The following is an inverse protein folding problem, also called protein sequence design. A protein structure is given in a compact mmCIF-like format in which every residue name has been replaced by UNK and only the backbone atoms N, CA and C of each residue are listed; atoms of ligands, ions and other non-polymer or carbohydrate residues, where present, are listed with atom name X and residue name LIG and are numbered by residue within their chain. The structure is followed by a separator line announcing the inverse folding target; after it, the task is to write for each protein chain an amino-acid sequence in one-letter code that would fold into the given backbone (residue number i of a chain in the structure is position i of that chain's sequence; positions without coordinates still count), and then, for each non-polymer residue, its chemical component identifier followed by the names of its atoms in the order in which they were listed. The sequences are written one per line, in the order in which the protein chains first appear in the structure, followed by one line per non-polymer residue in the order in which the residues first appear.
data_IF_899932838425
#
_entry.id   IF_899932838425
#
_cell.length_a   1.000
_cell.length_b   1.000
_cell.length_c   1.000
_cell.angle_alpha   90.00
_cell.angle_beta   90.00
_cell.angle_gamma   90.00
#
_symmetry.space_group_name_H-M   'P 1'
#
loop_
_entity.id
_entity.type
_entity.pdbx_description
1 polymer ?
#
# COMPACT_ATOMS: atom_id res chain seq x y z
N UNK A 1 1.53 -24.12 66.67
CA UNK A 1 2.16 -23.58 65.79
C UNK A 1 0.91 -23.89 64.05
N UNK A 2 1.09 -22.79 63.87
CA UNK A 2 2.20 -21.08 63.35
C UNK A 2 2.33 -20.82 62.02
N UNK A 3 1.00 -19.90 61.80
CA UNK A 3 0.37 -19.38 60.49
C UNK A 3 1.99 -18.37 60.57
N UNK A 4 2.40 -18.06 59.19
CA UNK A 4 3.17 -16.85 58.76
C UNK A 4 2.81 -16.77 57.11
N UNK A 5 1.96 -15.69 57.05
CA UNK A 5 1.40 -15.41 55.51
C UNK A 5 2.97 -15.06 54.57
N UNK A 6 3.42 -15.03 53.91
CA UNK A 6 4.21 -14.33 52.60
C UNK A 6 3.10 -13.81 51.23
N UNK A 7 2.40 -12.52 51.80
CA UNK A 7 2.42 -11.73 50.78
C UNK A 7 3.38 -11.50 49.74
N UNK A 8 3.33 -11.66 48.32
CA UNK A 8 4.58 -10.79 47.24
C UNK A 8 3.56 -11.53 45.76
N UNK A 9 2.61 -10.30 45.60
CA UNK A 9 2.03 -10.52 44.05
C UNK A 9 3.13 -9.56 43.41
N UNK A 10 3.51 -10.60 42.34
CA UNK A 10 4.43 -10.03 40.85
C UNK A 10 3.97 -10.05 39.81
N UNK A 11 2.94 -8.73 39.60
CA UNK A 11 2.55 -8.51 38.43
C UNK A 11 3.92 -8.21 37.53
N UNK A 12 3.97 -8.53 36.87
CA UNK A 12 5.32 -8.44 35.49
C UNK A 12 4.19 -7.91 34.24
N UNK A 13 3.92 -6.71 34.08
CA UNK A 13 3.83 -5.54 33.33
C UNK A 13 4.88 -5.98 31.91
N UNK A 14 4.75 -6.35 31.10
CA UNK A 14 5.67 -6.17 29.86
C UNK A 14 5.21 -4.77 29.14
N UNK A 15 5.71 -3.89 29.52
CA UNK A 15 5.92 -2.11 28.83
C UNK A 15 5.70 -2.42 27.28
N UNK A 16 4.74 -1.95 26.89
CA UNK A 16 4.36 -1.61 25.57
C UNK A 16 5.57 -0.39 24.94
N UNK A 17 6.14 -0.86 24.28
CA UNK A 17 7.05 0.20 23.54
C UNK A 17 6.32 1.19 22.33
N UNK A 18 6.11 2.44 22.99
CA UNK A 18 5.58 3.23 22.30
C UNK A 18 6.78 4.03 21.82
N UNK A 19 7.13 3.60 20.68
CA UNK A 19 8.06 4.31 20.26
C UNK A 19 7.67 5.89 19.44
N UNK A 20 7.37 6.65 19.89
CA UNK A 20 7.07 7.73 19.69
C UNK A 20 7.73 8.41 19.69
N UNK A 21 8.71 9.10 18.29
CA UNK A 21 9.87 10.18 17.82
C UNK A 21 9.34 10.35 16.49
N UNK A 22 8.71 11.63 15.93
CA UNK A 22 8.85 11.83 14.52
C UNK A 22 7.44 12.91 13.93
N UNK A 23 7.75 13.82 14.55
CA UNK A 23 6.09 14.62 14.84
C UNK A 23 6.75 15.16 13.47
N UNK A 24 5.67 15.20 12.54
CA UNK A 24 5.38 15.92 11.32
C UNK A 24 3.64 15.85 11.85
N UNK A 25 3.07 16.86 12.06
CA UNK A 25 1.62 17.21 11.77
C UNK A 25 1.50 18.14 10.72
N UNK A 26 1.90 17.42 9.47
CA UNK A 26 1.12 18.16 8.07
C UNK A 26 -0.19 17.26 8.20
N UNK A 27 -1.07 18.24 8.12
CA UNK A 27 -2.82 17.47 8.95
C UNK A 27 -2.25 16.77 7.73
N UNK A 28 -3.10 15.67 8.18
CA UNK A 28 -3.19 14.35 7.56
C UNK A 28 -4.76 14.41 6.47
N UNK A 29 -4.11 15.06 5.33
CA UNK A 29 -5.31 14.82 4.40
C UNK A 29 -5.20 13.57 3.84
N UNK A 30 -5.71 12.29 4.29
CA UNK A 30 -5.81 10.95 3.79
C UNK A 30 -6.36 11.24 2.19
N UNK A 31 -5.04 10.96 1.32
CA UNK A 31 -5.11 11.04 0.18
C UNK A 31 -6.13 9.37 0.18
N UNK A 32 -5.95 8.91 -1.34
CA UNK A 32 -6.45 7.42 -2.20
C UNK A 32 -5.10 7.05 -2.09
N UNK A 33 -4.37 5.75 -1.48
CA UNK A 33 -3.34 4.92 -1.48
C UNK A 33 -2.64 5.62 0.19
N UNK A 34 -1.36 4.99 0.46
CA UNK A 34 -0.18 5.76 0.85
C UNK A 34 0.87 5.16 0.85
N UNK A 35 2.06 6.33 1.07
CA UNK A 35 3.19 6.28 0.87
C UNK A 35 4.03 6.45 2.09
N UNK A 36 5.20 5.89 2.46
CA UNK A 36 6.39 5.63 3.42
C UNK A 36 7.58 6.25 2.89
N UNK A 37 8.48 6.86 3.44
CA UNK A 37 9.78 6.83 3.61
C UNK A 37 10.61 6.97 5.22
N UNK A 38 11.90 6.67 4.42
CA UNK A 38 12.99 6.49 5.46
C UNK A 38 14.53 7.65 5.19
N UNK A 39 14.90 8.66 5.86
CA UNK A 39 16.06 8.96 5.75
C UNK A 39 16.91 8.47 5.48
N UNK A 40 18.24 8.74 4.67
CA UNK A 40 19.63 8.13 4.69
C UNK A 40 20.95 8.74 5.21
N UNK A 41 21.98 8.05 5.62
CA UNK A 41 22.84 8.77 6.14
C UNK A 41 24.05 9.90 5.54
N UNK A 42 23.60 9.61 3.63
CA UNK A 42 24.86 10.35 3.12
C UNK A 42 25.81 10.18 3.08
N UNK A 43 26.85 10.71 1.68
CA UNK A 43 27.74 9.77 0.90
C UNK A 43 28.32 10.79 -0.21
N UNK A 44 29.32 11.32 -0.82
CA UNK A 44 29.41 11.69 -2.09
C UNK A 44 29.98 10.71 -2.88
N UNK A 45 28.42 10.32 -4.00
CA UNK A 45 28.49 9.39 -4.74
C UNK A 45 27.53 9.18 -5.44
N UNK A 46 27.56 9.41 -7.01
CA UNK A 46 26.45 9.72 -8.13
C UNK A 46 25.58 8.83 -7.49
N UNK A 47 24.64 8.73 -6.74
CA UNK A 47 23.18 8.23 -6.51
C UNK A 47 22.57 7.92 -7.29
N UNK A 48 22.33 6.56 -8.03
CA UNK A 48 21.35 5.80 -8.71
C UNK A 48 20.67 5.66 -7.98
N UNK A 49 19.86 6.97 -7.85
CA UNK A 49 17.89 6.80 -7.47
C UNK A 49 17.23 5.85 -8.88
N UNK A 50 16.36 4.95 -8.20
CA UNK A 50 15.63 4.26 -9.43
C UNK A 50 14.10 4.36 -9.09
N UNK A 51 13.10 3.83 -9.58
CA UNK A 51 11.89 3.80 -9.36
C UNK A 51 11.51 2.09 -10.38
N UNK A 52 10.70 1.78 -9.21
CA UNK A 52 10.12 0.36 -9.71
C UNK A 52 8.57 0.74 -9.83
N UNK A 53 7.64 0.25 -10.92
CA UNK A 53 6.70 0.69 -10.68
C UNK A 53 5.50 -0.63 -11.32
N UNK A 54 4.89 -1.04 -11.17
CA UNK A 54 3.81 -2.48 -10.94
C UNK A 54 2.42 -2.05 -10.83
N UNK A 55 1.26 -2.34 -11.23
CA UNK A 55 0.09 -2.82 -11.25
C UNK A 55 -0.49 -3.30 -12.05
N UNK A 56 -0.69 -4.95 -11.73
CA UNK A 56 -1.34 -5.78 -12.47
C UNK A 56 -2.02 -6.73 -11.99
N UNK A 57 -2.55 -7.99 -12.70
CA UNK A 57 -3.39 -9.03 -12.38
C UNK A 57 -2.79 -9.93 -11.14
N UNK A 58 -1.24 -9.77 -11.08
CA UNK A 58 -0.83 -10.56 -10.38
C UNK A 58 -0.58 -9.85 -8.89
N UNK A 59 -1.79 -9.15 -8.51
CA UNK A 59 -1.31 -8.20 -7.09
C UNK A 59 -0.25 -7.22 -7.13
N UNK A 60 0.31 -7.21 -8.06
CA UNK A 60 1.54 -5.40 -8.40
C UNK A 60 2.58 -6.49 -7.68
N UNK A 61 3.25 -5.60 -6.72
CA UNK A 61 4.75 -6.45 -6.32
C UNK A 61 4.38 -7.43 -4.89
N UNK A 62 2.98 -7.37 -4.50
CA UNK A 62 2.14 -8.19 -3.81
C UNK A 62 1.88 -7.12 -2.10
N UNK A 63 1.35 -7.88 -1.02
CA UNK A 63 0.72 -7.01 -0.62
C UNK A 63 1.21 -6.45 0.56
N UNK A 64 0.94 -5.00 1.47
CA UNK A 64 2.18 -3.75 1.90
C UNK A 64 1.86 -4.21 3.32
N UNK A 65 1.81 -5.51 3.50
CA UNK A 65 1.90 -6.02 5.03
C UNK A 65 3.50 -7.23 4.84
N UNK A 66 3.77 -7.64 3.71
CA UNK A 66 4.99 -7.92 3.04
C UNK A 66 6.21 -7.64 3.11
N UNK A 67 7.25 -7.42 3.75
CA UNK A 67 8.46 -6.74 3.20
C UNK A 67 9.05 -7.25 1.69
N UNK A 68 8.98 -8.55 0.92
CA UNK A 68 9.27 -9.08 0.58
C UNK A 68 8.35 -8.44 -1.16
N UNK A 69 7.48 -7.97 -0.98
CA UNK A 69 6.76 -7.20 -1.99
C UNK A 69 8.23 -6.09 -2.41
N UNK A 70 8.59 -4.92 -1.84
CA UNK A 70 9.61 -4.41 -1.16
C UNK A 70 10.76 -4.94 -2.30
N UNK A 71 11.75 -6.33 -1.42
CA UNK A 71 12.59 -6.92 -2.28
C UNK A 71 12.18 -7.44 -3.29
N UNK A 72 11.44 -7.85 -3.96
CA UNK A 72 10.68 -7.50 -4.93
C UNK A 72 10.88 -6.97 -6.09
N UNK A 73 10.36 -5.75 -6.01
CA UNK A 73 10.29 -4.32 -6.60
C UNK A 73 11.94 -4.77 -6.34
N UNK A 74 12.80 -4.25 -5.68
CA UNK A 74 14.31 -3.94 -5.88
C UNK A 74 15.20 -4.89 -6.66
N UNK A 75 14.90 -6.32 -6.92
CA UNK A 75 15.48 -6.89 -7.28
C UNK A 75 15.06 -7.20 -8.92
N UNK A 76 14.01 -6.44 -9.31
CA UNK A 76 13.39 -6.01 -10.55
C UNK A 76 14.23 -5.24 -11.44
N UNK A 77 15.26 -4.07 -10.50
CA UNK A 77 15.94 -3.41 -10.99
C UNK A 77 17.50 -3.36 -10.80
N UNK A 78 17.71 -4.31 -10.79
CA UNK A 78 19.01 -5.29 -10.11
C UNK A 78 19.47 -5.15 -9.03
N UNK A 79 18.83 -4.50 -7.83
CA UNK A 79 19.38 -4.53 -6.37
C UNK A 79 18.81 -5.16 -5.38
N UNK A 80 19.44 -6.01 -4.41
CA UNK A 80 19.44 -6.48 -3.50
C UNK A 80 19.19 -5.53 -2.70
N UNK A 81 18.12 -6.15 -1.95
CA UNK A 81 17.99 -5.27 -0.63
C UNK A 81 18.42 -5.69 0.62
N UNK A 82 18.85 -5.17 1.74
CA UNK A 82 19.56 -5.27 2.99
C UNK A 82 18.93 -4.37 3.61
N UNK A 83 17.98 -4.60 4.49
CA UNK A 83 17.46 -4.41 5.68
C UNK A 83 17.19 -4.19 6.51
N UNK A 84 19.01 -4.59 7.15
CA UNK A 84 19.55 -4.54 8.79
C UNK A 84 18.91 -3.70 9.16
N UNK A 85 18.87 -3.10 9.05
CA UNK A 85 18.24 -1.68 9.68
C UNK A 85 17.15 -1.08 9.87
N UNK A 86 16.26 -1.76 9.19
CA UNK A 86 14.52 -2.03 9.29
C UNK A 86 13.83 -0.78 8.84
N UNK A 87 14.36 -0.19 7.58
CA UNK A 87 13.96 1.19 7.01
C UNK A 87 13.22 0.83 5.89
N UNK A 88 13.15 -0.26 5.12
CA UNK A 88 12.28 -0.35 4.28
C UNK A 88 11.32 -1.08 5.06
N UNK A 89 11.18 -1.39 5.96
CA UNK A 89 10.26 -2.43 6.78
C UNK A 89 9.43 -1.27 7.22
N UNK A 90 10.14 -0.35 7.85
CA UNK A 90 9.26 0.71 8.45
C UNK A 90 8.93 1.79 7.57
N UNK A 91 9.29 2.11 6.70
CA UNK A 91 9.05 2.63 5.43
C UNK A 91 7.32 1.94 4.81
N UNK A 92 7.10 0.72 4.42
CA UNK A 92 6.35 -0.46 4.35
C UNK A 92 5.19 -0.41 5.39
N UNK A 93 5.38 -0.22 6.27
CA UNK A 93 4.82 0.12 7.28
C UNK A 93 3.78 1.25 7.89
N UNK A 94 4.69 2.57 6.95
CA UNK A 94 3.94 3.96 7.00
C UNK A 94 3.05 3.86 6.16
N UNK A 95 3.60 3.48 5.10
CA UNK A 95 2.41 3.61 3.42
C UNK A 95 1.28 2.00 3.36
N UNK A 96 1.79 1.16 4.55
CA UNK A 96 0.17 0.33 4.69
C UNK A 96 -0.57 1.08 5.59
N UNK A 97 0.05 1.67 6.72
CA UNK A 97 -0.95 2.27 7.50
C UNK A 97 -1.80 3.57 6.76
N UNK A 98 -1.55 4.33 6.22
CA UNK A 98 -1.92 5.22 6.04
C UNK A 98 -2.89 5.04 4.63
N UNK A 99 -2.56 3.92 3.75
CA UNK A 99 -3.26 3.21 2.95
C UNK A 99 -4.69 2.57 3.63
N UNK A 100 -4.40 2.19 4.45
CA UNK A 100 -5.57 1.53 5.09
C UNK A 100 -6.39 2.14 6.34
N UNK A 101 -5.83 3.50 6.33
CA UNK A 101 -6.28 4.69 7.40
C UNK A 101 -7.32 5.63 6.26
N UNK A 102 -6.87 5.82 5.04
CA UNK A 102 -7.04 6.35 4.05
C UNK A 102 -8.65 5.20 3.30
N UNK A 103 -8.59 4.01 3.16
CA UNK A 103 -9.74 3.50 3.05
C UNK A 103 -10.48 3.53 4.06
N UNK A 104 -10.39 2.83 5.51
CA UNK A 104 -11.17 3.23 6.19
C UNK A 104 -12.47 4.58 6.15
N UNK A 105 -11.56 5.51 5.70
CA UNK A 105 -12.26 6.65 6.03
C UNK A 105 -12.75 6.77 4.76
N UNK A 106 -13.19 6.14 3.77
CA UNK A 106 -13.63 6.48 2.21
C UNK A 106 -14.56 5.22 1.95
N UNK A 107 -14.43 3.92 2.44
CA UNK A 107 -15.60 2.83 2.54
C UNK A 107 -15.68 2.42 4.38
N UNK A 108 -16.48 3.15 5.11
CA UNK A 108 -16.39 3.31 6.98
C UNK A 108 -16.96 1.65 6.73
N UNK A 109 -16.56 0.32 7.55
CA UNK A 109 -17.65 -0.54 7.47
C UNK A 109 -16.82 -2.00 6.14
N UNK A 110 -16.29 -1.82 5.44
CA UNK A 110 -15.24 -2.56 4.69
C UNK A 110 -14.22 -3.55 4.64
N UNK A 111 -13.89 -3.42 6.43
CA UNK A 111 -12.54 -4.08 6.55
C UNK A 111 -11.77 -3.31 6.21
N UNK A 112 -10.21 -3.78 5.94
CA UNK A 112 -9.06 -3.59 5.39
C UNK A 112 -9.23 -2.98 3.93
N UNK A 113 -8.04 -2.36 3.15
CA UNK A 113 -8.60 -1.87 2.01
C UNK A 113 -7.45 -2.84 1.01
N UNK A 114 -7.03 -4.12 1.46
CA UNK A 114 -6.02 -5.25 0.96
C UNK A 114 -5.00 -4.21 0.27
N UNK A 115 -3.87 -3.51 1.28
CA UNK A 115 -3.40 -2.31 0.65
C UNK A 115 -1.94 -3.44 -0.67
N UNK A 116 -1.63 -3.14 -1.36
CA UNK A 116 -0.76 -3.38 -2.38
C UNK A 116 0.30 -2.17 -2.58
N UNK A 117 1.53 -3.04 -2.95
CA UNK A 117 2.54 -1.98 -2.79
C UNK A 117 2.70 -2.50 -5.05
N UNK A 118 2.48 -1.02 -4.80
CA UNK A 118 2.58 -0.51 -6.65
C UNK A 118 3.73 0.22 -7.22
N UNK A 119 4.33 0.65 -5.95
CA UNK A 119 5.59 1.22 -6.31
C UNK A 119 6.99 1.76 -5.23
N UNK A 120 8.13 1.30 -5.56
CA UNK A 120 9.22 1.02 -4.98
C UNK A 120 10.16 1.95 -5.70
N UNK A 121 10.67 3.24 -4.86
CA UNK A 121 12.00 4.05 -5.68
C UNK A 121 12.72 3.87 -4.02
N UNK A 122 14.07 3.70 -4.31
CA UNK A 122 15.18 3.75 -3.92
C UNK A 122 16.81 4.30 -4.42
N UNK A 123 17.74 4.76 -3.95
CA UNK A 123 18.95 5.19 -3.90
C UNK A 123 19.70 4.38 -3.63
N UNK A 124 20.28 3.72 -4.58
CA UNK A 124 21.31 2.59 -4.41
C UNK A 124 22.52 3.42 -3.42
N UNK A 125 22.92 2.04 -2.10
CA UNK A 125 23.93 2.76 -1.09
C UNK A 125 25.25 2.98 -1.95
N UNK A 126 25.83 4.05 -0.88
CA UNK A 126 27.69 4.43 -1.43
C UNK A 126 28.11 3.28 -0.78
N UNK A 127 28.83 2.75 -2.05
CA UNK A 127 29.41 1.16 -2.16
C UNK A 127 29.97 1.05 -3.25
N UNK A 128 31.08 -0.12 -3.71
CA UNK A 128 31.46 -0.52 -4.57
C UNK A 128 30.80 -1.42 -5.46
N UNK A 129 29.49 -1.61 -5.40
CA UNK A 129 28.57 -2.13 -5.74
C UNK A 129 27.16 -1.10 -5.88
N UNK A 130 26.85 -0.72 -7.38
CA UNK A 130 25.32 -0.34 -7.36
C UNK A 130 24.45 -1.26 -7.03
N UNK A 131 24.14 -2.82 -6.69
CA UNK A 131 23.70 -3.49 -7.05
C UNK A 131 23.34 -4.21 -5.46
N UNK A 132 23.13 -3.26 -4.50
CA UNK A 132 22.70 -3.49 -3.39
C UNK A 132 22.22 -2.02 -2.46
N UNK A 133 20.81 -2.06 -1.96
CA UNK A 133 20.36 -0.58 -1.52
C UNK A 133 20.73 -1.25 0.01
N UNK A 134 21.20 -0.23 1.12
CA UNK A 134 21.31 -0.41 2.71
C UNK A 134 20.93 0.75 3.73
N UNK A 135 19.84 1.27 2.22
CA UNK A 135 19.21 2.83 3.25
C UNK A 135 20.61 3.77 3.41
N UNK A 136 21.62 3.75 3.10
CA UNK A 136 22.44 5.07 2.97
C UNK A 136 22.12 5.98 2.16
N UNK A 137 22.24 5.93 0.79
CA UNK A 137 21.97 6.61 -0.26
C UNK A 137 21.14 7.51 0.00
N UNK A 138 21.16 8.95 -0.36
CA UNK A 138 20.14 10.03 -0.67
C UNK A 138 20.42 10.45 -1.52
N UNK A 139 19.07 11.03 -2.60
CA UNK A 139 19.11 12.30 -3.76
C UNK A 139 18.29 13.27 -3.50
N UNK A 140 18.70 14.19 -4.20
CA UNK A 140 17.62 15.71 -4.09
C UNK A 140 16.02 15.43 -4.76
N UNK A 141 15.16 15.96 -4.52
CA UNK A 141 13.82 15.72 -4.93
C UNK A 141 13.92 16.03 -6.30
N UNK A 142 14.80 16.57 -6.61
CA UNK A 142 14.68 16.35 -8.42
C UNK A 142 14.76 15.76 -8.64
N UNK A 143 16.00 14.96 -8.45
CA UNK A 143 16.34 13.29 -9.13
C UNK A 143 15.17 12.50 -9.35
N UNK A 144 14.62 12.30 -8.03
CA UNK A 144 13.39 11.64 -7.73
C UNK A 144 12.20 11.92 -8.67
N UNK A 145 12.41 13.26 -8.97
CA UNK A 145 11.06 13.57 -9.97
C UNK A 145 11.21 13.32 -11.66
N UNK A 146 12.47 13.52 -11.59
CA UNK A 146 13.25 13.69 -12.99
C UNK A 146 13.07 11.98 -13.79
N UNK A 147 13.97 10.93 -12.41
CA UNK A 147 13.13 9.74 -12.66
C UNK A 147 12.25 9.12 -12.95
N UNK A 148 11.07 9.63 -12.17
CA UNK A 148 9.68 9.31 -12.05
C UNK A 148 9.22 10.01 -13.57
N UNK A 149 9.29 11.02 -13.53
CA UNK A 149 8.94 11.64 -15.25
C UNK A 149 9.70 10.86 -16.31
N UNK A 150 10.96 10.41 -16.41
CA UNK A 150 11.59 9.65 -17.24
C UNK A 150 10.84 8.40 -17.82
N UNK A 151 10.94 7.82 -16.57
CA UNK A 151 10.51 5.91 -16.83
C UNK A 151 9.37 5.82 -16.04
N UNK A 152 8.72 6.39 -15.20
CA UNK A 152 7.60 5.59 -14.57
C UNK A 152 6.34 6.88 -15.01
N UNK A 153 5.96 8.08 -15.17
CA UNK A 153 4.72 8.41 -15.88
C UNK A 153 4.40 9.10 -17.04
N UNK A 154 5.55 8.06 -18.34
CA UNK A 154 5.24 7.98 -19.60
C UNK A 154 4.32 6.73 -19.83
N UNK A 155 4.93 5.68 -19.08
CA UNK A 155 3.99 4.60 -18.90
C UNK A 155 2.53 4.03 -18.81
N UNK A 156 2.15 3.03 -19.36
CA UNK A 156 0.64 2.84 -19.62
C UNK A 156 0.91 1.59 -18.44
N UNK A 157 -0.22 1.27 -17.99
CA UNK A 157 -0.40 0.65 -16.36
C UNK A 157 -1.83 0.05 -16.62
N UNK A 158 -1.96 -1.32 -16.04
CA UNK A 158 -3.57 -2.14 -16.04
C UNK A 158 -3.97 -2.11 -14.56
N UNK A 159 -4.00 -1.74 -13.82
CA UNK A 159 -5.27 -2.35 -12.49
C UNK A 159 -6.26 -3.59 -13.05
N UNK A 160 -6.14 -4.96 -11.86
CA UNK A 160 -6.17 -6.00 -12.15
C UNK A 160 -6.75 -6.38 -13.67
N UNK A 161 -5.26 -5.76 -14.37
CA UNK A 161 -5.14 -6.73 -15.84
C UNK A 161 -6.09 -5.84 -16.95
N UNK A 162 -6.61 -5.12 -16.44
CA UNK A 162 -8.33 -5.14 -17.35
C UNK A 162 -8.53 -3.36 -17.42
N UNK A 163 -7.98 -2.60 -16.36
CA UNK A 163 -8.51 -1.08 -16.55
C UNK A 163 -7.26 -0.30 -16.51
N UNK A 164 -6.88 -0.18 -18.19
CA UNK A 164 -5.95 1.00 -18.25
C UNK A 164 -5.89 2.25 -17.57
N UNK A 165 -5.15 2.83 -16.92
CA UNK A 165 -4.40 3.86 -16.75
C UNK A 165 -3.05 4.07 -16.83
N UNK A 166 -2.73 5.70 -16.45
CA UNK A 166 -1.54 6.47 -16.65
C UNK A 166 -1.34 7.04 -14.59
N UNK A 167 -0.37 6.99 -14.23
CA UNK A 167 0.29 7.46 -13.01
C UNK A 167 -0.75 8.64 -12.80
N UNK A 168 -0.82 9.52 -13.51
CA UNK A 168 -1.83 10.71 -13.50
C UNK A 168 -2.81 10.89 -13.33
N UNK A 169 -3.79 9.51 -13.52
CA UNK A 169 -5.06 9.36 -13.63
C UNK A 169 -5.52 9.55 -12.05
N UNK A 170 -6.53 9.79 -11.88
CA UNK A 170 -7.21 10.86 -10.68
C UNK A 170 -7.67 8.96 -9.75
N UNK A 171 -7.90 8.83 -8.57
CA UNK A 171 -8.38 7.77 -8.42
C UNK A 171 -9.80 7.64 -8.15
N UNK A 172 -10.65 7.15 -8.65
CA UNK A 172 -12.52 7.29 -9.06
C UNK A 172 -12.86 7.18 -7.52
N UNK A 173 -12.19 6.94 -6.32
CA UNK A 173 -12.70 7.33 -4.69
C UNK A 173 -12.31 8.10 -4.25
N UNK A 174 -11.25 8.48 -4.85
CA UNK A 174 -10.35 10.46 -3.85
C UNK A 174 -10.00 11.20 -5.33
N UNK A 175 -10.94 11.79 -6.20
CA UNK A 175 -10.39 12.02 -7.59
C UNK A 175 -9.30 13.49 -7.33
N UNK A 176 -9.10 13.92 -6.03
CA UNK A 176 -7.96 14.89 -5.32
C UNK A 176 -6.86 14.31 -5.41
N UNK A 177 -6.65 13.10 -5.86
CA UNK A 177 -5.44 12.62 -5.79
C UNK A 177 -5.02 11.45 -6.86
N UNK A 178 -3.40 10.84 -7.17
CA UNK A 178 -3.32 10.13 -7.98
C UNK A 178 -2.02 9.73 -7.77
N UNK A 179 -1.19 8.31 -8.32
CA UNK A 179 -0.23 8.22 -8.19
C UNK A 179 0.86 8.99 -7.81
N UNK A 180 0.62 9.89 -9.26
CA UNK A 180 2.05 10.83 -9.29
C UNK A 180 2.03 11.46 -7.82
N UNK A 181 0.28 12.02 -7.68
CA UNK A 181 0.15 13.10 -6.41
C UNK A 181 1.35 12.87 -5.20
N UNK A 182 1.04 11.04 -4.76
CA UNK A 182 1.43 9.80 -3.45
C UNK A 182 3.08 10.21 -3.70
N UNK A 183 3.69 9.77 -5.03
CA UNK A 183 4.93 10.04 -5.39
C UNK A 183 5.53 11.55 -5.19
N UNK A 184 5.08 12.63 -5.13
CA UNK A 184 5.17 14.00 -5.21
C UNK A 184 5.52 14.12 -3.73
N UNK A 185 4.35 13.68 -3.16
CA UNK A 185 4.09 13.83 -1.50
C UNK A 185 4.62 13.11 -0.81
N UNK A 186 4.82 12.26 -0.67
CA UNK A 186 5.69 11.34 -0.06
C UNK A 186 8.06 11.17 -0.41
N UNK A 187 8.41 12.01 -1.78
CA UNK A 187 9.61 11.91 -2.23
C UNK A 187 10.17 12.72 -0.66
N UNK A 188 11.83 12.94 -0.17
CA UNK A 188 12.16 13.90 0.13
C UNK A 188 13.62 14.01 -0.13
N UNK A 189 14.61 14.99 -0.10
CA UNK A 189 15.86 15.09 0.01
C UNK A 189 16.59 14.32 0.27
N UNK A 190 15.89 13.95 2.16
CA UNK A 190 16.87 12.71 2.95
C UNK A 190 16.15 11.72 2.13
N UNK A 191 15.45 11.26 1.77
CA UNK A 191 14.75 9.77 1.97
C UNK A 191 15.73 8.79 0.76
N UNK A 192 15.61 7.76 1.37
CA UNK A 192 16.98 6.49 1.14
C UNK A 192 15.96 5.53 -0.12
N UNK A 193 14.51 5.47 0.42
CA UNK A 193 13.64 4.89 0.08
C UNK A 193 12.26 5.73 0.21
N UNK A 194 11.09 5.26 -0.43
CA UNK A 194 9.94 5.65 -0.91
C UNK A 194 9.01 4.33 -1.66
N UNK A 195 7.88 4.32 -1.07
CA UNK A 195 7.45 3.43 -1.07
C UNK A 195 5.22 3.68 -1.15
N UNK A 196 4.76 3.09 -2.28
CA UNK A 196 3.65 3.84 -2.43
C UNK A 196 2.81 2.05 -2.71
N UNK A 197 1.78 2.55 -1.48
CA UNK A 197 0.83 1.38 -1.77
C UNK A 197 -0.67 1.67 -1.87
N UNK A 198 -1.16 1.33 -2.76
CA UNK A 198 -2.56 1.90 -3.09
C UNK A 198 -3.94 0.63 -2.89
N UNK A 199 -4.75 0.79 -2.41
CA UNK A 199 -6.02 0.18 -1.43
C UNK A 199 -6.57 -1.01 -2.95
N UNK A 200 -7.79 -2.17 -2.66
CA UNK A 200 -8.48 -2.42 -3.77
C UNK A 200 -9.56 -1.58 -4.36
N UNK A 201 -9.46 -0.58 -4.31
CA UNK A 201 -10.40 0.31 -5.22
C UNK A 201 -9.64 1.16 -5.59
N UNK A 202 -8.36 0.85 -5.76
CA UNK A 202 -7.37 1.84 -6.60
C UNK A 202 -6.47 1.61 -7.77
N UNK A 203 -6.38 2.40 -8.65
CA UNK A 203 -7.05 3.78 -9.11
C UNK A 203 -8.50 3.66 -9.44
N UNK A 204 -9.17 2.77 -9.60
CA UNK A 204 -10.08 2.39 -9.48
C UNK A 204 -11.17 1.27 -8.94
N UNK A 205 -11.88 0.97 -8.48
CA UNK A 205 -12.97 0.15 -8.07
C UNK A 205 -12.92 -0.90 -9.13
N UNK A 206 -12.84 -2.29 -9.13
CA UNK A 206 -13.04 -3.68 -9.67
C UNK A 206 -14.02 -3.69 -9.88
N UNK A 207 -14.48 -3.78 -11.76
CA UNK A 207 -15.56 -4.25 -11.94
C UNK A 207 -16.25 -5.46 -11.70
N UNK A 208 -17.12 -5.90 -10.71
CA UNK A 208 -17.61 -6.84 -10.26
C UNK A 208 -19.10 -7.11 -11.14
N UNK A 209 -19.05 -8.24 -12.07
CA UNK A 209 -20.32 -8.65 -12.96
C UNK A 209 -20.86 -9.79 -11.84
N UNK A 210 -22.29 -8.86 -11.25
CA UNK A 210 -23.06 -9.44 -10.54
C UNK A 210 -24.28 -10.26 -10.91
N UNK A 211 -23.55 -11.16 -11.26
CA UNK A 211 -24.67 -12.42 -11.84
C UNK A 211 -25.76 -12.38 -10.86
N UNK A 212 -27.07 -11.88 -10.57
CA UNK A 212 -27.90 -12.32 -9.69
C UNK A 212 -29.10 -13.17 -10.69
N UNK A 213 -29.12 -14.33 -9.88
CA UNK A 213 -30.04 -15.40 -10.42
C UNK A 213 -31.41 -15.65 -9.32
N UNK A 214 -32.34 -15.69 -10.49
CA UNK A 214 -33.37 -15.91 -9.53
C UNK A 214 -34.23 -17.50 -9.77
N UNK A 215 -34.38 -17.99 -8.87
CA UNK A 215 -34.96 -19.38 -8.68
C UNK A 215 -36.46 -18.97 -8.90
N UNK A 216 -37.45 -19.02 -9.61
CA UNK A 216 -38.76 -19.43 -9.79
C UNK A 216 -39.30 -19.76 -9.18
N UNK A 217 -40.27 -20.50 -7.27
CA UNK A 217 -41.13 -21.42 -7.71
C UNK A 217 -42.48 -21.37 -8.16
N UNK A 218 -42.33 -22.30 -9.70
CA UNK A 218 -43.66 -22.52 -10.02
C UNK A 218 -44.08 -23.13 -9.91
N UNK A 219 -45.76 -23.11 -8.78
CA UNK A 219 -46.62 -24.70 -8.73
C UNK A 219 -46.72 -25.19 -9.57
N UNK A 220 -47.39 -26.52 -9.54
CA UNK A 220 -47.17 -27.07 -10.45
C UNK A 220 -49.27 -27.36 -11.15
N UNK A 221 -49.30 -26.39 -9.87
CA UNK A 221 -51.55 -26.38 -9.96
C UNK A 221 -51.49 -24.90 -10.76
N UNK A 222 -50.80 -24.01 -11.01
CA UNK A 222 -51.26 -22.57 -11.44
C UNK A 222 -52.58 -22.74 -12.36
N UNK A 223 -53.67 -21.92 -12.24
CA UNK A 223 -54.28 -21.63 -12.52
C UNK A 223 -54.67 -20.03 -13.27
N UNK A 224 -54.72 -20.07 -14.59
CA UNK A 224 -55.50 -19.14 -14.87
C UNK A 224 -56.77 -18.02 -13.92
N UNK A 225 -56.36 -16.86 -13.46
CA UNK A 225 -57.30 -16.31 -12.56
C UNK A 225 -56.84 -16.32 -10.98
N UNK A 226 -55.62 -17.01 -11.11
CA UNK A 226 -54.80 -17.33 -8.93
C UNK A 226 -54.62 -15.98 -8.78
N UNK A 227 -54.81 -15.21 -7.97
CA UNK A 227 -54.23 -14.53 -6.75
C UNK A 227 -53.37 -15.05 -5.51
N UNK A 228 -52.63 -16.31 -6.23
CA UNK A 228 -52.14 -17.03 -5.09
C UNK A 228 -50.56 -16.60 -5.16
N UNK A 229 -49.84 -16.20 -3.68
CA UNK A 229 -48.35 -15.67 -3.71
C UNK A 229 -47.79 -16.58 -4.65
N UNK A 230 -46.85 -16.16 -5.65
CA UNK A 230 -45.45 -17.13 -6.30
C UNK A 230 -44.18 -16.45 -5.30
N UNK A 231 -43.22 -17.49 -5.28
CA UNK A 231 -42.35 -17.51 -4.02
C UNK A 231 -41.11 -17.37 -5.72
N UNK A 232 -40.26 -16.44 -5.37
CA UNK A 232 -39.64 -15.90 -5.62
C UNK A 232 -38.14 -16.30 -4.79
N UNK A 233 -36.52 -16.98 -5.24
CA UNK A 233 -35.70 -16.76 -3.99
C UNK A 233 -34.34 -16.06 -5.16
N UNK A 234 -34.00 -15.05 -4.25
CA UNK A 234 -33.35 -13.66 -4.94
C UNK A 234 -31.42 -14.69 -4.36
N UNK A 235 -30.41 -15.37 -5.26
CA UNK A 235 -29.23 -15.81 -5.16
C UNK A 235 -28.65 -14.54 -5.66
N UNK A 236 -27.75 -13.92 -4.53
CA UNK A 236 -26.58 -12.61 -5.11
C UNK A 236 -25.25 -13.19 -4.30
#
# INVERSE_FOLDING_TARGET
MGYINNKRKTLALLTAVATLAGGLTAGTAYAGGGGGNRPGTGGSGAATQFWQYKDDASGSWGPATDINSVSRAMANAGVRMDDSSGKAAAALADANSRCVAGFHQRHPGEGDGDCRVVAVGAVSGNGSTTSVWNGSGIADVSIWLDNWNKYIAPGDYNYAGTRHYKTSTAFDDDPSTSVDKLMERYVSSTASIVIIALDKYQPAPPNYDLTVTTTHKQRTNLKVGSTDPIGDTLHA
#
